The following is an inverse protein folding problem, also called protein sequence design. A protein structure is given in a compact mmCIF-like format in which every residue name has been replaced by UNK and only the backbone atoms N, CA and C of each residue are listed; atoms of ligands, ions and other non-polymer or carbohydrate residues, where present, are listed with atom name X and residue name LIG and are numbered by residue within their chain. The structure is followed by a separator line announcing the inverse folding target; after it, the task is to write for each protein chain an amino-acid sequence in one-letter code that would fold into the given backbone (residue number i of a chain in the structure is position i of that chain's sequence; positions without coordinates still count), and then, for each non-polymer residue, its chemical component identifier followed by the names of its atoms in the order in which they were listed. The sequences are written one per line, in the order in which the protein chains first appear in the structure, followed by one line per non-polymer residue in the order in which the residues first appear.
data_IF_477819605925
#
_entry.id   IF_477819605925
#
_cell.length_a   1.000
_cell.length_b   1.000
_cell.length_c   1.000
_cell.angle_alpha   90.00
_cell.angle_beta   90.00
_cell.angle_gamma   90.00
#
_symmetry.space_group_name_H-M   'P 1'
#
loop_
_entity.id
_entity.type
_entity.pdbx_description
1 polymer ?
#
# COMPACT_ATOMS: atom_id res chain seq x y z
N UNK A 1 1.51 -12.58 11.61
CA UNK A 1 2.79 -13.16 10.70
C UNK A 1 1.83 -12.80 9.56
N UNK A 2 2.63 -11.77 8.68
CA UNK A 2 1.73 -11.46 7.25
C UNK A 2 1.53 -12.35 6.70
N UNK A 3 0.64 -12.15 5.34
CA UNK A 3 0.61 -13.03 4.22
C UNK A 3 1.93 -13.63 3.78
N UNK A 4 2.31 -14.59 3.58
CA UNK A 4 3.24 -15.27 3.01
C UNK A 4 3.21 -15.16 1.20
N UNK A 5 4.84 -14.70 1.25
CA UNK A 5 5.60 -14.73 0.05
C UNK A 5 5.31 -16.39 -1.07
N UNK A 6 4.68 -15.27 -2.53
CA UNK A 6 4.05 -16.76 -3.38
C UNK A 6 2.47 -16.88 -3.26
N UNK A 7 1.96 -16.69 -2.31
CA UNK A 7 0.63 -16.36 -2.14
C UNK A 7 -0.24 -15.19 -3.16
N UNK A 8 -1.26 -16.00 -3.70
CA UNK A 8 -1.84 -15.12 -4.47
C UNK A 8 -3.20 -13.55 -3.52
N UNK A 9 -2.56 -12.77 -3.42
CA UNK A 9 -3.09 -11.63 -2.65
C UNK A 9 -4.90 -11.52 -2.65
N UNK A 10 -5.57 -11.50 -1.55
CA UNK A 10 -6.69 -11.58 -1.46
C UNK A 10 -7.38 -10.65 -2.07
N UNK A 11 -8.22 -11.19 -3.03
CA UNK A 11 -9.41 -9.57 -3.88
C UNK A 11 -10.05 -9.26 -2.70
N UNK A 12 -10.60 -7.28 -2.81
CA UNK A 12 -11.10 -6.50 -1.96
C UNK A 12 -11.62 -5.36 -2.99
N UNK A 13 -12.76 -4.99 -2.44
CA UNK A 13 -13.11 -3.62 -3.01
C UNK A 13 -13.30 -2.64 -1.80
N UNK A 14 -12.64 -1.34 -2.01
CA UNK A 14 -12.67 -0.10 -1.11
C UNK A 14 -12.81 0.98 -2.16
N UNK A 15 -13.89 2.14 -0.78
CA UNK A 15 -13.79 3.35 -1.47
C UNK A 15 -12.13 4.63 -1.50
N UNK A 16 -11.85 4.82 -2.91
CA UNK A 16 -10.91 5.48 -3.38
C UNK A 16 -10.73 7.04 -3.29
N UNK A 17 -9.54 7.98 -2.57
CA UNK A 17 -9.97 9.08 -2.93
C UNK A 17 -10.22 9.64 -4.63
N UNK A 18 -9.62 8.53 -5.68
CA UNK A 18 -10.20 8.97 -7.10
C UNK A 18 -11.61 8.95 -7.07
N UNK A 19 -12.57 9.03 -6.09
CA UNK A 19 -13.88 9.17 -6.68
C UNK A 19 -14.86 7.75 -6.40
N UNK A 20 -14.18 6.75 -7.34
CA UNK A 20 -14.37 5.32 -7.41
C UNK A 20 -13.80 4.41 -6.76
N UNK A 21 -14.79 3.36 -6.30
CA UNK A 21 -14.24 2.59 -6.23
C UNK A 21 -13.24 1.39 -6.04
N UNK A 22 -12.39 0.62 -5.79
CA UNK A 22 -11.32 0.52 -6.35
C UNK A 22 -11.54 -1.36 -5.72
N UNK A 23 -11.15 -1.98 -6.66
CA UNK A 23 -11.20 -3.82 -6.93
C UNK A 23 -10.10 -3.98 -7.39
N UNK A 24 -8.79 -4.74 -6.81
CA UNK A 24 -7.64 -5.14 -6.89
C UNK A 24 -8.14 -6.05 -8.14
N UNK A 25 -8.50 -7.22 -7.84
CA UNK A 25 -8.16 -7.87 -9.17
C UNK A 25 -8.90 -7.20 -10.44
N UNK A 26 -9.62 -6.41 -10.33
CA UNK A 26 -10.30 -5.69 -11.84
C UNK A 26 -9.27 -4.86 -12.29
N UNK A 27 -8.99 -4.18 -11.38
CA UNK A 27 -8.34 -2.44 -11.54
C UNK A 27 -6.51 -3.05 -11.56
N UNK A 28 -6.37 -3.80 -10.63
CA UNK A 28 -4.77 -4.27 -11.06
C UNK A 28 -4.53 -5.68 -11.99
N UNK A 29 -5.63 -5.99 -12.70
CA UNK A 29 -5.26 -7.11 -13.96
C UNK A 29 -3.71 -6.82 -14.79
N UNK A 30 -3.08 -7.60 -14.29
CA UNK A 30 -1.82 -7.71 -15.46
C UNK A 30 -1.04 -6.44 -14.74
N UNK A 31 -1.50 -5.63 -13.85
CA UNK A 31 -0.20 -4.82 -13.35
C UNK A 31 -0.13 -4.83 -11.81
N UNK A 32 1.20 -4.57 -11.89
CA UNK A 32 2.00 -4.89 -10.36
C UNK A 32 1.44 -3.53 -9.43
N UNK A 33 1.57 -3.74 -8.37
CA UNK A 33 1.41 -2.72 -7.55
C UNK A 33 2.02 -2.68 -5.91
N UNK A 34 2.07 -1.75 -5.49
CA UNK A 34 2.33 -1.51 -4.25
C UNK A 34 1.39 -1.35 -3.20
N UNK A 35 0.88 -2.23 -2.42
CA UNK A 35 -0.38 -1.88 -1.17
C UNK A 35 0.70 -1.34 -0.11
N UNK A 36 0.93 -0.68 0.27
CA UNK A 36 0.91 -0.54 2.01
C UNK A 36 0.00 0.05 2.79
N UNK A 37 -0.03 -0.74 3.90
CA UNK A 37 -1.22 -0.65 5.33
C UNK A 37 -0.54 0.36 6.03
N UNK A 38 -1.13 1.60 6.27
CA UNK A 38 -0.64 2.24 7.55
C UNK A 38 -1.50 2.71 8.65
N UNK A 39 -1.12 2.78 10.02
CA UNK A 39 -1.81 3.12 10.97
C UNK A 39 -2.86 4.40 10.96
N UNK A 40 -2.23 5.06 10.56
CA UNK A 40 -2.87 6.41 10.55
C UNK A 40 -2.35 7.67 10.01
N UNK A 41 -3.49 8.53 9.20
CA UNK A 41 -2.95 9.48 8.54
C UNK A 41 -2.47 10.70 9.37
N UNK A 42 -1.70 11.83 9.02
CA UNK A 42 -0.88 12.59 9.71
C UNK A 42 -0.47 12.27 10.98
N UNK A 43 -0.22 10.83 11.24
CA UNK A 43 1.04 10.79 12.38
C UNK A 43 2.31 10.87 11.76
N UNK A 44 3.26 10.93 12.50
CA UNK A 44 4.52 11.12 12.12
C UNK A 44 5.18 10.36 11.03
N UNK A 45 5.28 8.99 11.41
CA UNK A 45 5.88 7.86 11.08
C UNK A 45 4.98 7.77 9.19
N UNK A 46 3.52 8.02 9.06
CA UNK A 46 2.84 7.99 8.04
C UNK A 46 2.99 8.76 6.93
N UNK A 47 3.52 10.14 7.45
CA UNK A 47 3.75 11.08 6.74
C UNK A 47 5.02 11.41 6.26
N UNK A 48 6.05 10.48 6.89
CA UNK A 48 7.40 10.47 6.28
C UNK A 48 7.33 9.05 5.25
N UNK A 49 6.52 8.21 5.35
CA UNK A 49 6.13 6.83 4.43
C UNK A 49 5.78 7.43 3.24
N UNK A 50 4.55 8.19 3.41
CA UNK A 50 3.80 9.22 2.24
C UNK A 50 4.91 9.80 1.29
N UNK A 51 5.18 10.99 2.19
CA UNK A 51 5.91 11.69 1.45
C UNK A 51 7.12 10.92 0.87
N UNK A 52 7.70 9.58 1.08
CA UNK A 52 9.30 9.17 0.61
C UNK A 52 8.65 8.27 -0.51
N UNK A 53 7.40 7.93 -0.63
CA UNK A 53 6.47 7.57 -2.06
C UNK A 53 6.37 8.35 -3.22
N UNK A 54 5.85 9.62 -2.56
CA UNK A 54 5.64 10.78 -3.52
C UNK A 54 6.79 10.88 -4.11
N UNK A 55 8.05 10.80 -3.20
CA UNK A 55 9.39 11.57 -3.69
C UNK A 55 9.87 10.77 -4.45
N UNK A 56 9.72 9.36 -4.36
CA UNK A 56 10.16 8.37 -5.61
C UNK A 56 8.83 8.06 -6.75
N UNK A 57 7.98 8.61 -6.46
CA UNK A 57 6.59 8.01 -7.40
C UNK A 57 7.03 7.60 -9.30
N UNK A 58 8.13 8.77 -9.57
CA UNK A 58 8.60 8.48 -10.87
C UNK A 58 9.17 7.17 -11.11
N UNK A 59 10.01 7.04 -10.73
CA UNK A 59 10.80 5.77 -10.53
C UNK A 59 9.72 4.36 -10.74
N UNK A 60 8.56 4.21 -9.58
CA UNK A 60 7.83 3.09 -9.94
C UNK A 60 7.05 3.57 -10.56
N UNK A 61 6.42 4.66 -11.54
CA UNK A 61 5.81 5.24 -12.33
C UNK A 61 6.21 4.29 -13.51
N UNK A 62 7.46 4.80 -13.80
CA UNK A 62 8.48 3.90 -15.08
C UNK A 62 8.34 2.93 -15.50
N UNK A 63 8.35 2.13 -13.96
CA UNK A 63 8.89 0.72 -13.95
C UNK A 63 6.86 -0.19 -14.00
N UNK A 64 5.60 1.22 -14.38
CA UNK A 64 3.93 0.46 -14.39
C UNK A 64 4.47 -0.07 -13.37
N UNK A 65 4.19 0.02 -12.27
CA UNK A 65 4.06 0.03 -10.37
C UNK A 65 2.61 1.30 -10.02
N UNK A 66 1.97 0.37 -9.59
CA UNK A 66 1.30 1.41 -8.96
C UNK A 66 1.27 1.69 -7.32
N UNK A 67 0.96 2.63 -6.90
CA UNK A 67 1.46 2.76 -5.28
C UNK A 67 -0.04 2.97 -4.64
N UNK A 68 -0.02 2.31 -4.02
CA UNK A 68 -1.97 2.35 -3.20
C UNK A 68 -1.18 1.96 -1.34
N UNK A 69 -2.17 3.35 -0.92
CA UNK A 69 -1.98 3.01 0.35
C UNK A 69 -3.40 2.77 1.09
N UNK A 70 -3.17 1.84 2.20
CA UNK A 70 -4.73 1.84 3.12
C UNK A 70 -4.50 1.90 4.64
N UNK A 71 -5.41 2.60 5.25
CA UNK A 71 -6.07 2.71 6.07
C UNK A 71 -7.34 2.56 6.70
N UNK A 72 -7.38 3.12 8.29
CA UNK A 72 -8.71 2.40 8.14
C UNK A 72 -9.47 4.34 8.42
N UNK A 73 -9.20 5.17 8.24
CA UNK A 73 -9.25 6.58 8.41
C UNK A 73 -10.29 6.07 7.29
N UNK A 74 -10.82 7.99 7.72
CA UNK A 74 -12.01 7.73 6.95
C UNK A 74 -12.13 8.57 5.31
N UNK A 75 -12.77 8.69 4.50
CA UNK A 75 -12.66 9.35 3.01
C UNK A 75 -12.38 10.81 3.02
N UNK A 76 -12.76 11.14 4.24
CA UNK A 76 -12.52 12.87 4.36
C UNK A 76 -10.90 12.80 4.88
N UNK A 77 -10.67 12.53 5.83
CA UNK A 77 -9.07 12.17 6.52
C UNK A 77 -8.13 11.83 5.22
N UNK A 78 -8.86 11.05 4.21
CA UNK A 78 -8.03 10.76 3.27
C UNK A 78 -7.79 11.77 2.57
N UNK A 79 -9.02 12.19 1.97
CA UNK A 79 -8.83 13.54 0.99
C UNK A 79 -8.14 14.73 1.74
N UNK A 80 -7.45 15.15 2.82
CA UNK A 80 -6.98 15.87 3.34
C UNK A 80 -5.81 15.67 3.62
N UNK A 81 -5.28 14.19 3.51
CA UNK A 81 -3.85 14.01 4.05
C UNK A 81 -3.10 13.57 2.58
N UNK A 82 -4.10 13.60 1.37
CA UNK A 82 -3.41 13.28 -0.24
C UNK A 82 -3.36 14.82 -0.68
N UNK A 83 -4.37 15.65 -0.40
CA UNK A 83 -4.35 16.91 -0.25
C UNK A 83 -2.94 17.96 -0.39
N UNK A 84 -3.15 17.80 1.38
CA UNK A 84 -1.56 18.67 2.21
C UNK A 84 -0.35 18.21 1.92
N UNK A 85 -0.46 16.64 0.97
CA UNK A 85 1.27 16.16 1.04
C UNK A 85 1.34 16.00 -0.57
N UNK A 86 0.31 16.62 -1.18
CA UNK A 86 0.61 16.67 -3.07
C UNK A 86 1.05 14.85 -3.44
N UNK A 87 -0.13 14.13 -2.89
CA UNK A 87 0.38 12.82 -3.28
C UNK A 87 -0.36 12.38 -3.96
N UNK A 88 1.20 11.99 -5.50
CA UNK A 88 0.36 11.34 -6.75
C UNK A 88 -0.33 9.96 -7.00
N UNK A 89 -0.56 9.39 -5.77
CA UNK A 89 -1.06 8.32 -5.91
C UNK A 89 -2.38 8.33 -4.93
N UNK A 90 -3.49 7.14 -4.87
CA UNK A 90 -4.67 7.16 -4.06
C UNK A 90 -4.72 6.44 -2.65
N UNK A 91 -5.33 7.03 -2.24
CA UNK A 91 -5.45 6.60 -0.19
C UNK A 91 -6.71 5.73 -0.85
N UNK A 92 -7.17 4.62 0.12
CA UNK A 92 -8.11 3.33 0.18
C UNK A 92 -8.64 3.65 1.23
N UNK A 93 -9.99 3.75 1.74
CA UNK A 93 -10.73 4.13 3.31
C UNK A 93 -11.47 2.75 3.53
N UNK A 94 -10.55 1.74 4.85
CA UNK A 94 -10.96 0.58 5.20
C UNK A 94 -11.41 0.86 6.60
N UNK A 95 -12.58 1.94 6.28
CA UNK A 95 -13.01 2.08 7.70
C UNK A 95 -13.18 0.88 8.87
N UNK A 96 -14.06 0.11 8.34
CA UNK A 96 -14.43 -1.34 9.26
C UNK A 96 -13.31 -1.95 9.62
N UNK A 97 -11.71 -1.84 9.19
CA UNK A 97 -10.72 -2.46 9.25
C UNK A 97 -10.98 -3.85 8.44
N UNK A 98 -12.05 -4.48 7.43
CA UNK A 98 -12.36 -6.11 7.48
C UNK A 98 -10.95 -5.97 6.13
N UNK A 99 -10.23 -5.40 5.37
CA UNK A 99 -9.40 -5.45 4.59
C UNK A 99 -7.81 -5.89 5.32
N UNK A 100 -7.68 -4.67 6.53
CA UNK A 100 -6.85 -5.04 7.20
C UNK A 100 -6.56 -6.17 7.69
N UNK A 101 -7.84 -6.70 8.32
CA UNK A 101 -7.88 -8.29 8.63
C UNK A 101 -7.11 -9.43 8.25
N UNK A 102 -8.16 -9.24 7.15
CA UNK A 102 -7.70 -10.13 5.23
C UNK A 102 -6.20 -10.03 5.39
N UNK A 103 -5.43 -8.65 5.14
CA UNK A 103 -4.37 -9.01 5.04
C UNK A 103 -3.36 -9.10 6.19
N UNK A 104 -3.95 -9.24 7.21
CA UNK A 104 -3.14 -9.62 8.76
C UNK A 104 -2.48 -8.57 8.90
N UNK A 105 -2.68 -7.12 8.85
CA UNK A 105 -2.34 -6.05 9.37
C UNK A 105 -2.79 -5.49 10.71
N UNK A 106 -3.64 -6.27 11.52
CA UNK A 106 -4.19 -5.39 12.30
C UNK A 106 -2.99 -6.03 13.78
N UNK A 107 -2.69 -5.48 15.05
CA UNK A 107 -2.46 -5.93 16.47
C UNK A 107 -2.90 -7.12 16.73
N UNK A 108 -2.33 -8.18 17.25
CA UNK A 108 -3.03 -9.47 17.75
C UNK A 108 -4.14 -8.82 19.06
N UNK A 109 -3.47 -8.08 19.82
CA UNK A 109 -4.47 -7.41 21.13
C UNK A 109 -5.32 -5.92 21.26
N UNK A 110 -4.57 -5.63 20.13
CA UNK A 110 -5.15 -4.10 19.74
C UNK A 110 -5.85 -3.64 18.15
N UNK A 111 -7.10 -4.99 17.87
CA UNK A 111 -7.28 -5.07 16.76
C UNK A 111 -7.48 -3.23 15.82
N UNK A 112 -7.95 -2.79 16.22
CA UNK A 112 -8.60 -1.06 16.20
C UNK A 112 -7.09 -0.62 15.32
N UNK A 113 -5.90 -1.14 15.59
CA UNK A 113 -4.54 -0.39 15.01
C UNK A 113 -3.90 -1.27 14.02
N UNK A 114 -3.23 -0.83 12.97
CA UNK A 114 -3.28 -1.36 12.13
C UNK A 114 -1.22 -1.34 12.02
N UNK A 115 -1.11 -2.53 11.59
CA UNK A 115 0.77 -2.50 11.62
C UNK A 115 0.70 -2.17 10.32
N UNK A 116 2.20 -1.35 10.69
CA UNK A 116 2.56 -0.91 8.95
C UNK A 116 3.35 -1.86 8.08
N UNK A 117 2.58 -2.16 7.40
CA UNK A 117 3.30 -3.86 6.28
C UNK A 117 2.95 -3.36 4.81
N UNK A 118 3.64 -3.32 4.15
CA UNK A 118 3.73 -2.99 2.44
C UNK A 118 3.72 -4.27 2.21
N UNK A 119 3.05 -4.34 0.71
CA UNK A 119 3.25 -5.66 0.35
C UNK A 119 3.58 -5.45 -1.35
N UNK A 120 3.99 -5.79 -2.17
CA UNK A 120 4.61 -6.04 -3.36
C UNK A 120 4.00 -6.67 -4.12
N UNK A 121 3.01 -6.46 -4.60
CA UNK A 121 2.57 -7.98 -5.78
C UNK A 121 3.13 -7.74 -7.45
N UNK A 122 3.20 -8.88 -8.03
CA UNK A 122 3.37 -9.30 -9.11
C UNK A 122 2.06 -8.69 -10.14
N UNK A 123 1.79 -8.79 -11.67
CA UNK A 123 0.91 -8.63 -12.44
C UNK A 123 -0.21 -9.21 -12.64
N UNK A 124 0.36 -10.58 -11.43
CA UNK A 124 -1.14 -11.56 -11.51
C UNK A 124 -1.68 -11.44 -10.17
N UNK A 125 -1.49 -10.80 -8.95
CA UNK A 125 -1.71 -10.05 -7.33
C UNK A 125 -0.98 -11.53 -6.71
N UNK A 126 0.28 -11.63 -7.07
CA UNK A 126 0.77 -12.04 -5.89
C UNK A 126 2.10 -12.02 -5.86
N UNK A 127 2.08 -12.27 -4.47
CA UNK A 127 2.72 -11.63 -3.02
C UNK A 127 4.12 -11.62 -3.44
N UNK A 128 4.90 -10.66 -3.75
CA UNK A 128 6.55 -11.12 -4.11
C UNK A 128 7.59 -10.56 -3.19
N UNK A 129 6.95 -9.48 -2.37
CA UNK A 129 7.68 -9.09 -1.29
C UNK A 129 6.87 -8.42 -0.07
N UNK A 130 7.21 -8.68 1.20
CA UNK A 130 6.45 -8.19 2.20
C UNK A 130 7.50 -7.16 2.92
N UNK A 131 7.31 -6.16 3.80
CA UNK A 131 8.16 -5.46 4.01
C UNK A 131 6.94 -5.14 5.49
N UNK A 132 7.85 -5.06 6.94
CA UNK A 132 6.77 -4.99 8.10
C UNK A 132 7.52 -3.80 8.64
N UNK A 133 7.07 -2.95 9.72
CA UNK A 133 7.65 -2.34 10.36
C UNK A 133 8.56 -0.59 9.77
N UNK A 134 8.23 -0.37 8.59
CA UNK A 134 8.84 0.65 7.93
C UNK A 134 8.88 1.68 8.49
N UNK A 135 9.82 2.55 8.96
CA UNK A 135 10.25 3.57 9.33
C UNK A 135 11.17 4.52 8.44
N UNK A 136 12.02 3.88 8.53
CA UNK A 136 12.92 4.41 6.74
C UNK A 136 12.65 4.23 5.88
N UNK A 137 11.78 5.52 5.32
CA UNK A 137 11.57 4.84 3.81
C UNK A 137 12.39 4.61 2.70
N UNK A 138 13.54 5.10 2.31
CA UNK A 138 14.57 5.00 1.74
C UNK A 138 15.13 3.94 1.11
N UNK A 139 15.31 2.99 2.50
CA UNK A 139 15.97 1.62 2.35
C UNK A 139 15.04 0.96 1.38
N UNK A 140 13.69 0.91 2.20
CA UNK A 140 13.09 -0.08 1.59
C UNK A 140 12.60 0.05 0.23
N UNK A 141 12.38 1.26 -0.51
CA UNK A 141 12.14 1.73 -1.30
C UNK A 141 12.99 1.06 -2.58
N UNK A 142 14.09 1.38 -2.24
CA UNK A 142 15.55 0.67 -3.18
C UNK A 142 15.24 -0.59 -3.59
N UNK A 143 14.80 -1.37 -1.70
CA UNK A 143 14.98 -2.97 -2.02
C UNK A 143 13.51 -2.84 -3.10
N UNK A 144 12.58 -2.49 -2.62
CA UNK A 144 11.37 -2.95 -3.53
C UNK A 144 11.94 -2.50 -4.88
N UNK A 145 12.70 -1.35 -5.27
CA UNK A 145 12.96 -1.12 -6.88
C UNK A 145 13.74 -2.22 -7.77
N UNK A 146 14.50 -2.75 -6.38
CA UNK A 146 15.69 -3.94 -6.90
C UNK A 146 14.88 -5.16 -6.80
N UNK A 147 13.92 -5.72 -6.05
CA UNK A 147 13.08 -6.61 -6.09
C UNK A 147 12.01 -6.49 -7.45
N UNK A 148 11.49 -5.43 -7.55
CA UNK A 148 11.24 -5.28 -9.55
C UNK A 148 11.86 -5.40 -10.36
N UNK A 149 13.16 -5.00 -10.39
CA UNK A 149 13.72 -4.85 -11.40
C UNK A 149 14.38 -6.02 -11.79
N UNK A 150 15.44 -6.66 -10.29
CA UNK A 150 15.04 -8.50 -10.82
C UNK A 150 14.19 -9.65 -11.30
N UNK A 151 13.11 -8.71 -10.79
CA UNK A 151 12.04 -10.10 -11.55
C UNK A 151 11.03 -9.35 -13.16
N UNK A 152 11.38 -8.51 -13.20
CA UNK A 152 11.29 -7.97 -14.38
C UNK A 152 12.59 -8.40 -15.40
N UNK A 153 13.81 -8.71 -15.04
CA UNK A 153 14.70 -8.84 -15.78
C UNK A 153 14.90 -10.48 -16.39
N UNK A 154 13.87 -11.01 -15.49
CA UNK A 154 13.47 -12.44 -15.88
C UNK A 154 12.74 -12.91 -17.09
#
# INVERSE_FOLDING_TARGET
MPLPINQKAPDFTLPSTNGRNFTLYKDMKEKPCILYFYPKDFSVGCTNEACSFRDTFEVFHELNIKIIGISRDSMESHQKFKKTLNLPFDLLADEGGKVCALYKTQLPFVPLFTKRTTYLLDKNQTILAVYENIFSSKRHIKSMVENVTKKQAV
#
